data_IF_111919167916
#
_entry.id   IF_111919167916
#
_cell.length_a   1.000
_cell.length_b   1.000
_cell.length_c   1.000
_cell.angle_alpha   90.00
_cell.angle_beta   90.00
_cell.angle_gamma   90.00
#
_symmetry.space_group_name_H-M   'P 1'
#
loop_
_entity.id
_entity.type
_entity.pdbx_description
1 polymer ?
#
# COMPACT_ATOMS: atom_id res chain seq x y z
N UNK A 1 6.52 12.05 14.84
CA UNK A 1 5.43 12.03 13.84
C UNK A 1 6.16 10.89 12.56
N UNK A 2 7.28 11.56 11.93
CA UNK A 2 8.00 10.52 10.64
C UNK A 2 8.23 9.00 10.99
N UNK A 3 8.91 9.16 12.23
CA UNK A 3 9.03 7.54 12.41
C UNK A 3 7.90 6.53 12.60
N UNK A 4 6.53 7.02 12.96
CA UNK A 4 5.42 6.32 12.95
C UNK A 4 4.87 6.14 11.60
N UNK A 5 4.90 6.97 10.31
CA UNK A 5 4.50 6.90 9.09
C UNK A 5 5.00 6.19 8.14
N UNK A 6 6.50 5.86 8.50
CA UNK A 6 7.31 4.95 7.62
C UNK A 6 7.14 3.78 8.26
N UNK A 7 6.50 3.55 9.32
CA UNK A 7 6.38 2.04 9.46
C UNK A 7 5.72 0.77 8.95
N UNK A 8 4.78 1.40 8.15
CA UNK A 8 4.11 1.21 7.00
C UNK A 8 5.03 0.66 6.26
N UNK A 9 5.49 1.63 5.16
CA UNK A 9 6.52 1.38 3.89
C UNK A 9 7.64 0.55 4.39
N UNK A 10 8.24 0.71 5.32
CA UNK A 10 9.34 -0.50 5.86
C UNK A 10 9.51 -1.73 6.15
N UNK A 11 7.99 -2.29 6.73
CA UNK A 11 7.53 -3.44 6.49
C UNK A 11 6.84 -4.07 5.18
N UNK A 12 6.50 -3.25 4.13
CA UNK A 12 6.11 -3.79 2.99
C UNK A 12 6.93 -3.85 2.20
N UNK A 13 8.41 -3.26 2.26
CA UNK A 13 9.32 -3.35 1.56
C UNK A 13 10.39 -4.09 2.09
N UNK A 14 10.69 -4.42 2.74
CA UNK A 14 11.32 -5.39 3.82
C UNK A 14 10.73 -6.59 3.52
N UNK A 15 9.69 -6.65 3.59
CA UNK A 15 9.40 -8.25 3.47
C UNK A 15 9.34 -8.94 1.65
N UNK A 16 9.43 -7.82 1.22
CA UNK A 16 9.88 -8.52 -0.41
C UNK A 16 11.01 -9.98 -0.68
N UNK A 17 12.00 -9.46 0.37
CA UNK A 17 13.40 -10.24 0.16
C UNK A 17 13.47 -10.84 0.97
N UNK A 18 12.41 -11.11 2.46
CA UNK A 18 12.15 -12.05 2.79
C UNK A 18 11.32 -13.17 3.22
N UNK A 19 10.24 -13.10 2.16
CA UNK A 19 9.50 -14.10 1.35
C UNK A 19 10.14 -15.42 1.17
N UNK A 20 10.89 -15.80 0.35
CA UNK A 20 11.61 -16.68 0.38
C UNK A 20 12.38 -17.31 1.35
N UNK A 21 13.11 -16.86 2.29
CA UNK A 21 13.89 -17.46 3.19
C UNK A 21 12.79 -17.66 4.66
N UNK A 22 11.93 -17.19 4.07
CA UNK A 22 11.16 -17.44 5.21
C UNK A 22 10.42 -18.94 4.56
N UNK A 23 10.03 -18.79 3.41
CA UNK A 23 9.84 -20.08 2.99
C UNK A 23 10.90 -21.26 3.02
N UNK A 24 11.76 -21.26 2.63
CA UNK A 24 12.89 -22.53 3.17
C UNK A 24 12.88 -22.61 4.70
N UNK A 25 12.62 -21.46 5.43
CA UNK A 25 13.09 -22.22 6.72
C UNK A 25 11.70 -22.42 7.31
N UNK A 26 10.49 -22.17 6.96
CA UNK A 26 9.57 -22.87 7.28
C UNK A 26 8.79 -24.11 6.25
N UNK A 27 9.33 -24.73 5.71
CA UNK A 27 9.02 -25.36 4.66
C UNK A 27 7.59 -24.96 3.89
N UNK A 28 7.31 -23.63 3.56
CA UNK A 28 6.21 -23.18 3.18
C UNK A 28 6.64 -22.75 1.57
N UNK A 29 5.67 -23.21 0.62
CA UNK A 29 5.55 -22.75 -0.66
C UNK A 29 5.55 -21.32 -1.27
N UNK A 30 6.02 -20.79 -2.31
CA UNK A 30 5.47 -19.57 -2.62
C UNK A 30 4.12 -19.07 -2.45
N UNK A 31 3.02 -19.83 -2.62
CA UNK A 31 2.07 -19.52 -2.38
C UNK A 31 1.41 -19.77 -1.46
N UNK A 32 1.80 -19.67 -0.52
CA UNK A 32 2.07 -19.87 1.09
C UNK A 32 2.38 -18.73 1.71
N UNK A 33 3.70 -18.40 1.28
CA UNK A 33 4.42 -17.20 1.49
C UNK A 33 3.93 -15.90 1.28
N UNK A 34 2.87 -15.59 0.25
CA UNK A 34 2.27 -14.74 -0.43
C UNK A 34 1.28 -14.36 0.36
N UNK A 35 0.91 -15.06 1.63
CA UNK A 35 0.01 -14.74 3.17
C UNK A 35 0.15 -13.31 3.57
N UNK A 36 1.93 -13.54 3.80
CA UNK A 36 2.57 -13.02 4.28
C UNK A 36 2.09 -11.21 4.23
N UNK A 37 2.13 -11.00 3.08
CA UNK A 37 2.09 -10.09 2.28
C UNK A 37 -0.13 -9.43 2.25
N UNK A 38 -0.39 -10.30 1.96
CA UNK A 38 -1.71 -10.06 2.00
C UNK A 38 -2.20 -10.09 2.78
N UNK A 39 -2.53 -10.59 4.05
CA UNK A 39 -2.41 -10.68 5.56
C UNK A 39 -2.43 -8.88 5.88
N UNK A 40 -1.07 -8.46 5.63
CA UNK A 40 -0.84 -6.80 6.54
C UNK A 40 -1.68 -6.10 5.61
N UNK A 41 -2.07 -6.51 4.26
CA UNK A 41 -3.00 -5.13 3.43
C UNK A 41 -3.92 -5.17 3.74
N UNK A 42 -4.55 -6.75 3.88
CA UNK A 42 -5.74 -6.63 4.31
C UNK A 42 -6.12 -5.87 5.48
N UNK A 43 -5.20 -6.18 6.54
CA UNK A 43 -5.44 -5.69 7.98
C UNK A 43 -5.54 -4.27 7.71
N UNK A 44 -4.23 -3.88 7.10
CA UNK A 44 -4.46 -2.58 6.69
C UNK A 44 -5.45 -1.47 6.02
N UNK A 45 -6.27 -2.10 5.15
CA UNK A 45 -7.35 -1.53 4.71
C UNK A 45 -8.73 -1.35 5.46
N UNK A 46 -8.45 -2.85 6.23
CA UNK A 46 -9.95 -2.84 6.94
C UNK A 46 -9.22 -1.32 8.29
N UNK A 47 -8.38 -1.19 8.63
CA UNK A 47 -7.60 -0.66 10.00
C UNK A 47 -7.66 0.83 9.30
N UNK A 48 -7.41 0.94 8.21
CA UNK A 48 -7.74 2.88 8.13
C UNK A 48 -8.64 3.64 8.19
N UNK A 49 -9.78 3.02 7.68
CA UNK A 49 -11.14 4.08 7.78
C UNK A 49 -11.29 3.47 9.11
N UNK A 50 -11.29 2.91 10.17
CA UNK A 50 -11.35 2.48 11.42
C UNK A 50 -10.48 3.47 12.38
N UNK A 51 -9.45 3.61 11.90
CA UNK A 51 -8.24 3.83 12.86
C UNK A 51 -8.81 5.86 12.81
N UNK A 52 -8.91 6.30 11.60
CA UNK A 52 -9.10 7.61 11.43
C UNK A 52 -10.50 8.43 12.38
N UNK A 53 -11.55 7.28 12.26
CA UNK A 53 -12.63 7.91 13.09
C UNK A 53 -12.34 7.61 14.16
N UNK A 54 -11.22 7.09 15.23
CA UNK A 54 -10.71 6.50 16.45
C UNK A 54 -9.70 7.91 16.62
N UNK A 55 -9.39 8.18 15.69
CA UNK A 55 -8.26 9.44 15.92
C UNK A 55 -9.15 10.57 16.02
N UNK A 56 -10.33 10.99 15.42
CA UNK A 56 -11.49 12.02 15.92
C UNK A 56 -12.17 11.84 16.85
N UNK A 57 -12.20 11.16 17.37
CA UNK A 57 -13.22 10.69 18.77
C UNK A 57 -12.16 10.39 19.81
N UNK A 58 -10.76 10.01 19.87
CA UNK A 58 -10.02 10.31 21.00
C UNK A 58 -8.49 10.18 20.88
N UNK A 59 -8.61 11.26 19.71
CA UNK A 59 -7.25 12.23 19.39
C UNK A 59 -6.01 11.40 19.43
N UNK A 60 -4.98 12.07 18.45
CA UNK A 60 -4.19 11.45 17.36
C UNK A 60 -3.00 11.01 18.45
N UNK A 61 -2.47 11.47 19.74
CA UNK A 61 -1.93 11.16 20.33
C UNK A 61 -2.19 9.65 21.05
N UNK A 62 -2.75 9.60 21.41
CA UNK A 62 -3.78 7.87 22.12
C UNK A 62 -3.60 6.85 21.27
N UNK A 63 -4.58 7.34 20.27
CA UNK A 63 -4.14 6.02 18.69
C UNK A 63 -2.46 6.04 18.37
N UNK A 64 -2.01 6.78 18.11
CA UNK A 64 -0.44 6.56 17.53
C UNK A 64 0.31 5.72 18.93
N UNK A 65 0.33 6.05 20.30
CA UNK A 65 1.07 5.20 20.64
C UNK A 65 0.61 3.78 20.96
N UNK A 66 -0.98 3.58 20.96
CA UNK A 66 -1.28 2.30 20.95
C UNK A 66 -1.05 1.49 19.63
N UNK A 67 -1.30 1.91 18.46
CA UNK A 67 -0.61 1.68 17.39
C UNK A 67 0.82 1.01 17.42
N UNK A 68 1.54 2.26 17.95
CA UNK A 68 2.59 1.81 17.54
C UNK A 68 3.37 0.96 18.42
N UNK A 69 2.49 1.02 19.92
CA UNK A 69 3.23 -0.42 20.71
C UNK A 69 2.23 -1.77 19.96
N UNK A 70 1.08 -1.77 19.54
CA UNK A 70 0.83 -2.73 18.73
C UNK A 70 2.22 -3.36 17.81
N UNK A 71 2.66 -1.96 16.91
CA UNK A 71 3.87 -2.76 16.05
C UNK A 71 4.96 -3.50 17.12
N UNK A 72 5.41 -2.91 17.90
CA UNK A 72 6.32 -3.40 18.84
C UNK A 72 5.89 -4.70 18.99
N UNK A 73 4.72 -5.17 20.01
CA UNK A 73 3.83 -6.37 19.60
C UNK A 73 4.09 -7.51 18.29
N UNK A 74 3.70 -7.16 17.91
CA UNK A 74 3.49 -7.75 16.32
C UNK A 74 5.02 -7.83 15.96
N UNK A 75 6.32 -7.16 16.17
CA UNK A 75 7.72 -7.23 15.75
C UNK A 75 8.12 -8.48 16.76
N UNK A 76 7.84 -8.39 18.10
CA UNK A 76 7.85 -9.67 19.03
C UNK A 76 7.46 -10.94 18.48
N UNK A 77 5.83 -11.01 18.41
CA UNK A 77 5.24 -12.27 17.54
C UNK A 77 6.06 -13.23 16.49
N UNK A 78 6.56 -12.03 15.52
CA UNK A 78 6.90 -12.08 14.57
C UNK A 78 8.29 -12.88 14.57
N UNK A 79 9.01 -12.10 15.53
CA UNK A 79 10.10 -12.47 15.45
C UNK A 79 10.59 -14.22 16.04
N UNK A 80 9.40 -13.97 17.33
CA UNK A 80 9.49 -15.45 17.99
C UNK A 80 8.53 -16.36 17.08
N UNK A 81 7.95 -16.46 15.87
CA UNK A 81 7.08 -17.34 15.32
C UNK A 81 7.72 -18.37 15.32
N UNK A 82 7.02 -19.70 15.65
CA UNK A 82 7.09 -21.38 15.17
C UNK A 82 6.96 -21.74 13.73
N UNK A 83 5.76 -21.23 13.34
CA UNK A 83 5.25 -21.45 11.86
C UNK A 83 4.93 -20.02 11.50
N UNK A 84 3.93 -20.61 10.00
CA UNK A 84 3.76 -19.62 9.37
C UNK A 84 2.74 -18.62 9.94
N UNK A 85 1.62 -19.84 10.30
CA UNK A 85 0.42 -19.20 10.97
C UNK A 85 0.32 -18.30 12.14
N UNK A 86 1.37 -18.38 13.09
CA UNK A 86 1.84 -17.24 13.55
C UNK A 86 2.34 -16.09 13.33
N UNK A 87 3.00 -16.31 11.88
CA UNK A 87 3.73 -14.97 11.38
C UNK A 87 2.58 -14.59 10.95
N UNK A 88 1.72 -15.03 10.03
CA UNK A 88 0.55 -14.39 9.37
C UNK A 88 -0.35 -13.51 10.47
N UNK A 89 -0.64 -13.93 11.71
CA UNK A 89 -1.43 -13.26 12.68
C UNK A 89 -0.13 -12.38 13.17
N UNK A 90 0.96 -12.39 13.25
CA UNK A 90 1.91 -10.88 13.21
C UNK A 90 1.64 -9.90 12.13
N UNK A 91 1.37 -10.51 10.93
CA UNK A 91 1.53 -9.71 9.79
C UNK A 91 -0.22 -9.00 10.22
N UNK A 92 -0.98 -9.50 10.45
CA UNK A 92 -2.67 -8.75 10.55
C UNK A 92 -2.48 -7.63 11.79
N UNK A 93 -1.73 -8.27 13.06
CA UNK A 93 -1.20 -7.21 14.17
C UNK A 93 -0.51 -5.82 13.45
N UNK A 94 0.94 -5.90 12.74
CA UNK A 94 1.22 -5.54 12.69
C UNK A 94 0.91 -4.45 11.13
N UNK A 95 -0.32 -4.78 10.61
CA UNK A 95 -1.25 -4.56 9.54
C UNK A 95 -1.99 -3.21 10.12
N UNK A 96 -2.90 -3.79 11.57
CA UNK A 96 -3.58 -2.92 12.14
C UNK A 96 -2.17 -1.19 13.08
N UNK A 97 -1.69 -2.15 13.71
CA UNK A 97 -1.11 -1.44 14.53
C UNK A 97 0.08 -0.36 13.72
N UNK A 98 0.18 -0.49 12.09
CA UNK A 98 0.92 0.90 11.00
C UNK A 98 -0.43 2.17 10.61
N UNK A 99 -1.17 1.54 11.07
CA UNK A 99 -2.63 2.31 10.91
C UNK A 99 -2.68 3.98 10.93
N UNK A 100 -2.68 4.01 12.57
CA UNK A 100 -2.29 5.56 12.70
C UNK A 100 -1.17 6.22 12.50
N UNK A 101 -0.27 5.94 12.25
CA UNK A 101 0.84 6.50 12.14
C UNK A 101 0.87 7.58 10.90
N UNK A 102 0.41 7.59 9.80
CA UNK A 102 0.16 8.55 9.15
C UNK A 102 -1.25 9.53 9.36
N UNK A 103 -2.86 8.83 9.51
CA UNK A 103 -3.58 9.91 9.82
C UNK A 103 -3.24 10.83 11.10
N UNK A 104 -2.89 9.97 12.24
CA UNK A 104 -2.09 10.76 13.50
C UNK A 104 -1.25 12.00 13.15
N UNK A 105 -0.46 12.04 12.28
CA UNK A 105 0.68 12.94 11.79
C UNK A 105 -0.33 14.11 11.11
N UNK A 106 -1.38 13.89 10.31
CA UNK A 106 -1.99 14.64 9.33
C UNK A 106 -3.02 15.57 10.49
N UNK A 107 -3.63 14.41 11.15
CA UNK A 107 -4.49 15.42 12.38
C UNK A 107 -3.71 16.26 13.25
N UNK A 108 -1.90 15.84 14.04
CA UNK A 108 -1.53 16.60 14.46
C UNK A 108 -1.12 18.28 13.62
N UNK A 109 -0.90 17.68 12.33
CA UNK A 109 -0.08 18.82 11.50
C UNK A 109 -1.38 19.56 11.66
N UNK A 110 -2.39 19.51 11.67
CA UNK A 110 -3.60 20.59 11.33
C UNK A 110 -3.65 21.56 12.53
N UNK A 111 -3.56 20.49 13.47
CA UNK A 111 -3.92 21.01 14.87
C UNK A 111 -2.90 21.97 14.88
N UNK A 112 -1.64 21.76 14.94
CA UNK A 112 -0.73 22.90 14.78
C UNK A 112 -0.83 23.56 14.16
N UNK A 113 -0.86 24.31 12.80
CA UNK A 113 -1.45 24.76 11.87
C UNK A 113 -2.48 26.20 12.03
N UNK A 114 -3.46 25.87 12.71
CA UNK A 114 -4.32 25.96 13.51
C UNK A 114 -4.58 26.97 14.55
N UNK A 115 -3.29 26.27 15.37
CA UNK A 115 -2.78 27.00 16.72
C UNK A 115 -1.92 27.75 15.80
N UNK A 116 -1.17 28.14 15.36
CA UNK A 116 0.13 28.99 14.70
C UNK A 116 -0.48 29.95 13.66
N UNK A 117 -1.92 30.03 13.25
CA UNK A 117 -2.28 30.93 12.23
C UNK A 117 -0.96 30.64 11.02
N UNK A 118 -0.48 29.83 10.62
CA UNK A 118 0.78 29.66 9.97
C UNK A 118 -0.27 28.84 8.67
N UNK A 119 -0.43 28.74 7.65
CA UNK A 119 -1.47 27.97 6.97
C UNK A 119 0.02 27.35 6.48
N UNK A 120 -0.88 25.78 6.13
CA UNK A 120 0.31 24.93 5.58
C UNK A 120 1.46 24.34 5.46
N UNK A 121 2.03 23.06 6.48
CA UNK A 121 3.30 23.04 6.76
C UNK A 121 3.92 22.20 5.51
N UNK A 122 3.82 22.50 4.42
CA UNK A 122 4.44 22.20 2.82
C UNK A 122 5.60 21.63 3.08
N UNK A 123 6.55 21.91 4.23
CA UNK A 123 7.44 21.70 4.47
C UNK A 123 7.46 20.26 5.35
N UNK A 124 6.69 19.72 6.13
CA UNK A 124 6.33 18.36 6.52
C UNK A 124 5.61 17.83 5.90
N UNK A 125 4.87 18.09 5.23
CA UNK A 125 4.51 17.09 3.91
C UNK A 125 5.39 16.62 3.04
N UNK A 126 6.26 17.87 2.35
CA UNK A 126 7.91 17.28 1.47
C UNK A 126 8.47 16.50 2.53
N UNK A 127 8.45 16.33 3.84
CA UNK A 127 9.29 15.64 4.47
C UNK A 127 8.60 14.01 4.39
N UNK A 128 7.81 14.28 5.07
CA UNK A 128 6.48 13.09 4.97
C UNK A 128 6.91 12.16 3.71
N UNK A 129 6.64 12.74 2.64
CA UNK A 129 7.01 12.64 1.18
C UNK A 129 8.03 12.04 0.70
N UNK A 130 9.14 12.56 1.18
CA UNK A 130 10.57 12.09 0.93
C UNK A 130 11.02 10.98 2.19
N UNK A 131 10.63 11.12 3.40
CA UNK A 131 10.68 10.04 4.23
C UNK A 131 10.17 8.55 3.49
N UNK A 132 9.14 8.56 2.88
CA UNK A 132 8.42 7.67 2.70
C UNK A 132 8.94 7.03 1.47
N UNK A 133 9.73 8.13 -0.09
CA UNK A 133 10.31 7.44 -0.96
C UNK A 133 11.66 6.68 -0.38
N UNK A 134 12.42 7.43 0.49
CA UNK A 134 13.40 6.39 0.80
C UNK A 134 13.39 5.59 1.51
N UNK A 135 12.30 5.17 2.43
CA UNK A 135 12.47 3.97 2.64
C UNK A 135 12.16 3.15 1.65
N UNK A 136 11.31 3.21 0.86
CA UNK A 136 11.33 2.34 -0.59
C UNK A 136 11.92 1.68 -0.85
N UNK A 137 13.49 2.54 -1.03
CA UNK A 137 14.30 2.78 -1.83
C UNK A 137 15.49 1.74 -0.89
N UNK A 138 15.61 2.32 0.82
CA UNK A 138 16.29 1.61 1.91
C UNK A 138 15.81 0.37 2.26
N UNK A 139 14.30 -0.13 1.84
CA UNK A 139 13.79 -1.73 2.41
C UNK A 139 14.30 -2.83 2.54
N UNK A 140 14.28 -3.09 0.72
CA UNK A 140 15.06 -4.03 0.53
C UNK A 140 15.90 -4.25 0.56
N UNK A 141 16.95 -3.47 0.50
CA UNK A 141 18.56 -3.66 0.84
C UNK A 141 18.67 -3.65 2.45
N UNK A 142 17.84 -2.77 3.46
CA UNK A 142 18.10 -3.07 4.74
C UNK A 142 17.45 -4.65 5.51
N UNK A 143 16.75 -4.81 4.21
CA UNK A 143 15.64 -6.23 4.62
C UNK A 143 16.35 -7.48 4.23
N UNK A 144 17.64 -7.58 3.14
CA UNK A 144 18.43 -8.28 2.70
C UNK A 144 19.83 -7.82 3.41
N UNK A 145 20.16 -7.33 4.31
CA UNK A 145 20.99 -7.41 5.30
C UNK A 145 21.44 -7.68 6.47
N UNK A 146 19.54 -7.63 7.15
CA UNK A 146 19.21 -8.17 7.92
C UNK A 146 19.20 -9.55 8.35
N UNK A 147 18.69 -9.94 6.73
CA UNK A 147 18.77 -11.70 6.87
C UNK A 147 20.01 -11.83 6.83
N UNK A 148 21.11 -11.51 6.45
CA UNK A 148 22.02 -12.06 5.82
C UNK A 148 22.77 -11.93 7.74
N UNK A 149 22.66 -10.77 8.69
CA UNK A 149 23.09 -10.97 9.84
C UNK A 149 22.44 -11.88 10.57
N UNK A 150 21.32 -11.77 10.75
CA UNK A 150 20.02 -12.29 11.72
C UNK A 150 19.27 -13.50 11.50
N UNK A 151 19.07 -13.52 9.63
CA UNK A 151 18.08 -14.65 9.23
C UNK A 151 16.55 -13.32 9.42
N UNK A 152 15.53 -14.14 8.65
CA UNK A 152 14.34 -13.42 8.23
C UNK A 152 13.67 -13.43 9.74
N UNK A 153 14.25 -13.77 10.93
CA UNK A 153 13.63 -13.19 12.17
C UNK A 153 14.30 -11.66 12.59
N UNK A 154 15.09 -11.35 12.51
CA UNK A 154 15.54 -10.08 12.07
C UNK A 154 14.66 -9.17 11.58
N UNK A 155 14.25 -9.23 10.60
CA UNK A 155 13.28 -8.40 10.16
C UNK A 155 12.07 -7.79 10.65
N UNK A 156 11.59 -8.69 11.79
CA UNK A 156 10.68 -8.38 12.54
C UNK A 156 10.99 -8.21 13.75
N UNK A 157 12.33 -8.64 14.18
CA UNK A 157 12.76 -7.55 15.08
C UNK A 157 13.27 -6.36 15.44
N UNK A 158 13.24 -5.90 14.49
CA UNK A 158 13.72 -3.91 13.90
C UNK A 158 12.14 -3.98 14.10
N UNK A 159 11.18 -4.39 14.13
CA UNK A 159 10.00 -3.27 14.72
C UNK A 159 9.96 -3.01 16.04
N UNK A 160 10.56 -4.28 17.32
CA UNK A 160 10.37 -3.59 18.37
C UNK A 160 11.57 -2.34 18.72
N UNK A 161 12.96 -2.28 18.64
CA UNK A 161 13.44 -0.62 18.62
C UNK A 161 12.64 0.22 17.68
N UNK A 162 12.51 0.20 17.00
CA UNK A 162 11.29 1.22 16.02
C UNK A 162 10.49 1.64 17.07
N UNK A 163 9.40 0.32 17.63
CA UNK A 163 8.20 0.80 18.32
C UNK A 163 8.68 1.63 19.82
N UNK A 164 9.74 1.08 20.42
CA UNK A 164 10.14 1.43 21.52
C UNK A 164 10.71 2.91 21.45
N UNK A 165 11.34 3.14 20.05
CA UNK A 165 11.44 4.68 19.79
C UNK A 165 10.75 5.99 19.43
N UNK A 166 9.52 5.35 18.69
CA UNK A 166 8.63 5.89 18.51
C UNK A 166 7.39 6.54 19.57
N UNK A 167 7.21 5.18 20.42
CA UNK A 167 6.69 5.28 21.40
C UNK A 167 7.30 6.39 22.69
N UNK A 168 8.21 6.35 23.02
CA UNK A 168 9.49 6.73 23.75
C UNK A 168 9.40 8.78 23.04
N UNK A 169 9.79 8.99 21.77
CA UNK A 169 9.35 10.28 21.24
C UNK A 169 7.46 10.97 21.57
N UNK A 170 7.05 9.64 21.11
CA UNK A 170 5.31 9.86 21.10
C UNK A 170 4.94 10.49 22.73
N UNK A 171 5.47 9.80 23.88
CA UNK A 171 5.06 10.49 24.84
C UNK A 171 5.85 11.50 25.77
N UNK A 172 7.08 11.81 24.73
CA UNK A 172 8.13 13.36 25.48
C UNK A 172 7.30 13.92 24.27
N UNK A 173 7.06 13.73 23.10
CA UNK A 173 7.08 15.19 22.04
C UNK A 173 5.55 15.22 21.50
N UNK A 174 4.81 14.82 22.22
CA UNK A 174 3.52 15.05 21.33
C UNK A 174 2.71 15.50 22.15
N UNK A 175 2.27 17.06 22.05
CA UNK A 175 0.71 17.41 23.18
C UNK A 175 -0.05 16.64 23.72
N UNK A 176 0.01 16.59 25.10
CA UNK A 176 -1.32 15.66 26.04
C UNK A 176 -2.65 16.59 25.24
N UNK A 177 -3.20 15.70 24.84
CA UNK A 177 -4.29 16.08 24.65
C UNK A 177 -5.61 17.00 25.89
N UNK A 178 -6.33 17.95 25.01
CA UNK A 178 -6.79 18.73 26.32
C UNK A 178 -7.94 17.84 27.17
N UNK A 179 -8.47 17.54 28.10
CA UNK A 179 -9.26 17.07 28.83
C UNK A 179 -10.26 16.64 28.13
N UNK A 180 -10.89 15.63 27.63
CA UNK A 180 -12.56 15.64 27.06
C UNK A 180 -13.39 16.32 27.77
N UNK A 181 -14.20 17.19 26.73
CA UNK A 181 -15.17 17.79 26.79
C UNK A 181 -16.57 16.58 27.17
N UNK A 182 -16.48 16.36 28.60
CA UNK A 182 -17.66 15.70 28.79
C UNK A 182 -17.66 14.56 28.94
N UNK A 183 -18.21 13.44 29.51
CA UNK A 183 -18.53 11.94 29.21
C UNK A 183 -18.98 11.81 28.13
N UNK A 184 -18.61 11.62 27.45
CA UNK A 184 -19.38 10.94 25.97
C UNK A 184 -20.17 9.73 25.77
N UNK A 185 -21.41 8.94 26.09
CA UNK A 185 -22.17 8.02 26.26
C UNK A 185 -22.17 7.44 24.93
N UNK A 186 -21.20 6.09 25.67
CA UNK A 186 -20.84 4.92 24.79
C UNK A 186 -21.55 4.01 23.44
N UNK A 187 -22.98 4.76 23.67
CA UNK A 187 -24.31 4.37 23.00
C UNK A 187 -23.55 5.45 21.48
N UNK A 188 -23.32 6.80 21.34
CA UNK A 188 -22.90 7.46 20.74
C UNK A 188 -21.57 7.18 19.88
N UNK A 189 -20.88 6.69 20.77
CA UNK A 189 -19.91 6.17 19.88
C UNK A 189 -19.91 5.00 18.77
N UNK A 190 -20.34 3.82 19.12
CA UNK A 190 -20.72 2.71 18.48
C UNK A 190 -21.22 3.09 17.43
N UNK A 191 -22.81 4.50 17.63
CA UNK A 191 -23.17 4.70 16.54
C UNK A 191 -22.74 5.31 15.20
N UNK A 192 -21.53 6.23 15.94
CA UNK A 192 -20.60 7.24 14.61
C UNK A 192 -19.79 6.22 14.32
N UNK A 193 -19.53 4.95 14.60
CA UNK A 193 -18.25 4.24 14.28
C UNK A 193 -19.39 3.41 12.50
N UNK A 194 -20.10 2.93 12.68
CA UNK A 194 -20.84 2.12 11.23
C UNK A 194 -20.14 1.06 11.73
N UNK A 195 -20.10 0.46 12.48
CA UNK A 195 -19.57 -1.17 12.98
C UNK A 195 -20.28 -1.97 12.20
N UNK A 196 -22.05 -2.26 11.05
CA UNK A 196 -22.10 -2.85 10.54
C UNK A 196 -21.68 -2.70 9.10
N UNK A 197 -21.27 -1.58 8.70
CA UNK A 197 -20.90 -1.08 7.31
C UNK A 197 -19.02 -1.58 7.36
N UNK A 198 -18.65 -1.70 8.67
CA UNK A 198 -17.34 -1.97 8.87
C UNK A 198 -17.20 -3.57 8.66
N UNK A 199 -18.06 -4.35 9.12
CA UNK A 199 -18.28 -5.76 9.00
C UNK A 199 -18.69 -6.32 7.82
N UNK A 200 -19.38 -5.28 6.72
CA UNK A 200 -19.56 -5.76 5.27
C UNK A 200 -18.96 -5.44 4.68
N UNK A 201 -17.74 -4.95 4.70
CA UNK A 201 -16.69 -4.59 3.92
C UNK A 201 -15.73 -5.11 4.34
N UNK A 202 -15.57 -5.82 5.59
CA UNK A 202 -14.54 -6.67 6.44
C UNK A 202 -14.69 -8.09 5.29
N UNK A 203 -16.07 -8.42 5.44
CA UNK A 203 -16.39 -9.82 4.90
C UNK A 203 -15.96 -9.67 3.63
N UNK A 204 -16.77 -8.55 2.40
CA UNK A 204 -16.31 -8.92 1.33
C UNK A 204 -14.64 -8.51 1.34
N UNK A 205 -13.70 -8.18 1.49
CA UNK A 205 -12.40 -7.96 1.24
C UNK A 205 -11.46 -9.48 1.87
N UNK A 206 -12.10 -9.76 3.11
CA UNK A 206 -11.43 -11.25 3.35
C UNK A 206 -12.23 -12.35 2.89
N UNK A 207 -13.49 -12.79 1.87
CA UNK A 207 -14.07 -13.74 0.79
C UNK A 207 -13.64 -13.50 -0.61
N UNK A 208 -13.01 -12.22 -0.76
CA UNK A 208 -12.35 -11.76 -2.12
C UNK A 208 -10.65 -12.20 -1.51
N UNK A 209 -10.12 -12.02 -1.00
CA UNK A 209 -9.17 -12.16 -0.54
C UNK A 209 -8.84 -13.89 -0.52
N UNK A 210 -9.64 -14.74 0.02
CA UNK A 210 -9.82 -16.32 0.08
C UNK A 210 -9.90 -16.86 -1.12
N UNK A 211 -10.88 -15.86 -2.00
CA UNK A 211 -11.81 -16.74 -3.16
C UNK A 211 -9.51 -16.56 -4.67
N UNK A 212 -9.17 -15.42 -3.86
CA UNK A 212 -7.87 -14.95 -5.09
C UNK A 212 -6.84 -15.88 -4.46
N UNK A 213 -6.55 -16.55 -3.35
CA UNK A 213 -5.47 -17.33 -2.68
C UNK A 213 -6.18 -18.41 -2.95
N UNK A 214 -7.46 -18.77 -2.80
CA UNK A 214 -7.66 -20.43 -3.74
C UNK A 214 -8.58 -20.27 -4.90
N UNK A 215 -7.73 -20.20 -6.34
CA UNK A 215 -8.16 -20.06 -7.05
C UNK A 215 -8.96 -21.92 -8.04
N UNK A 216 -9.55 -22.62 -6.73
CA UNK A 216 -9.81 -23.77 -7.21
C UNK A 216 -11.83 -23.81 -7.46
N UNK A 217 -11.89 -24.56 -8.50
CA UNK A 217 -13.59 -24.23 -9.07
C UNK A 217 -14.38 -24.84 -7.68
N UNK A 218 -14.01 -25.41 -6.60
CA UNK A 218 -15.30 -25.75 -5.29
C UNK A 218 -15.10 -24.44 -4.50
N UNK A 219 -14.17 -23.36 -5.03
CA UNK A 219 -14.14 -22.20 -3.92
C UNK A 219 -15.02 -20.95 -4.48
N UNK A 220 -15.71 -21.19 -5.62
CA UNK A 220 -16.53 -19.75 -6.06
C UNK A 220 -17.70 -19.33 -4.96
N UNK A 221 -18.30 -19.88 -4.43
CA UNK A 221 -19.08 -19.90 -3.32
C UNK A 221 -18.22 -18.55 -2.44
N UNK A 222 -17.07 -18.41 -2.12
CA UNK A 222 -16.43 -17.40 -1.87
C UNK A 222 -16.63 -15.76 -2.59
N UNK A 223 -16.56 -16.40 -4.05
CA UNK A 223 -16.83 -15.33 -4.71
C UNK A 223 -18.34 -14.75 -4.76
N UNK A 224 -19.29 -15.46 -4.91
CA UNK A 224 -20.57 -15.29 -4.57
C UNK A 224 -20.80 -14.49 -2.88
N UNK A 225 -20.10 -14.86 -1.98
CA UNK A 225 -20.10 -14.32 -0.89
C UNK A 225 -19.42 -13.21 -0.87
N UNK A 226 -18.07 -12.82 -1.61
CA UNK A 226 -17.65 -11.05 -1.87
C UNK A 226 -18.81 -9.93 -2.37
N UNK A 227 -19.42 -10.64 -3.72
CA UNK A 227 -20.69 -10.59 -4.19
C UNK A 227 -21.83 -9.51 -3.35
N UNK A 228 -22.01 -11.12 -2.94
CA UNK A 228 -23.40 -10.84 -1.38
C UNK A 228 -23.09 -9.62 -0.67
N UNK A 229 -21.88 -9.89 -0.34
CA UNK A 229 -21.24 -8.58 1.26
C UNK A 229 -20.97 -7.54 0.49
N UNK A 230 -20.26 -7.72 -0.85
CA UNK A 230 -20.53 -5.84 -1.40
C UNK A 230 -21.40 -5.39 -2.08
N UNK A 231 -22.64 -6.12 -2.57
CA UNK A 231 -23.78 -5.26 -2.44
C UNK A 231 -24.53 -4.79 -1.37
N UNK A 232 -24.78 -5.91 -0.28
CA UNK A 232 -25.08 -5.66 1.29
C UNK A 232 -24.15 -4.28 2.01
N UNK A 233 -23.10 -4.21 1.80
CA UNK A 233 -22.24 -3.16 2.35
C UNK A 233 -22.85 -1.83 1.27
N UNK A 234 -22.75 -2.25 0.08
CA UNK A 234 -22.93 -0.44 -0.97
C UNK A 234 -24.69 -0.01 -0.71
N UNK A 235 -25.61 -1.14 -0.52
CA UNK A 235 -26.95 -0.51 0.37
C UNK A 235 -26.96 -0.11 1.13
N UNK A 236 -26.07 -0.75 2.25
CA UNK A 236 -26.04 0.14 3.46
C UNK A 236 -25.56 1.00 3.56
N UNK A 237 -24.49 1.73 2.69
CA UNK A 237 -23.68 2.83 3.22
C UNK A 237 -24.47 4.20 2.12
N UNK A 238 -25.45 3.57 0.88
CA UNK A 238 -26.01 4.57 0.01
C UNK A 238 -27.11 4.56 0.72
N UNK A 239 -27.72 3.82 2.50
CA UNK A 239 -29.10 4.14 3.13
C UNK A 239 -28.58 4.85 4.84
N UNK A 240 -27.30 4.72 4.72
CA UNK A 240 -26.86 5.35 6.38
C UNK A 240 -26.48 6.69 6.56
N UNK A 241 -26.94 7.49 7.83
CA UNK A 241 -26.33 8.62 7.76
C UNK A 241 -25.33 9.04 8.01
N UNK A 242 -24.46 8.23 8.72
CA UNK A 242 -23.06 8.09 8.64
C UNK A 242 -22.28 6.78 8.12
N UNK A 243 -22.17 7.07 6.93
CA UNK A 243 -21.65 6.28 6.40
C UNK A 243 -20.13 5.83 7.02
N UNK A 244 -19.46 4.36 6.71
CA UNK A 244 -18.20 4.31 6.72
C UNK A 244 -17.37 4.84 5.53
N UNK A 245 -17.99 3.79 4.39
CA UNK A 245 -17.19 4.85 3.48
C UNK A 245 -18.71 5.66 2.51
N UNK A 246 -18.37 6.82 1.84
CA UNK A 246 -19.78 7.61 1.63
C UNK A 246 -19.81 7.40 -0.10
N UNK A 247 -20.27 6.61 -0.40
CA UNK A 247 -20.76 5.91 -1.73
C UNK A 247 -21.30 6.85 -2.49
N UNK A 248 -22.63 7.72 -2.27
CA UNK A 248 -22.94 8.70 -3.09
C UNK A 248 -21.62 9.60 -3.67
N UNK A 249 -20.86 10.37 -2.79
CA UNK A 249 -19.81 11.18 -3.23
C UNK A 249 -19.24 10.39 -4.03
N UNK A 250 -18.57 9.21 -4.51
CA UNK A 250 -18.14 8.14 -5.01
C UNK A 250 -19.16 8.12 -5.97
N UNK A 251 -20.30 8.02 -5.87
CA UNK A 251 -21.04 7.64 -7.53
C UNK A 251 -21.55 9.23 -7.84
N UNK A 252 -21.01 10.02 -7.48
CA UNK A 252 -20.79 11.35 -8.17
C UNK A 252 -20.31 12.01 -8.70
N UNK A 253 -18.92 11.25 -8.78
CA UNK A 253 -17.51 11.58 -9.04
C UNK A 253 -16.99 11.04 -10.14
N UNK A 254 -17.56 10.22 -11.26
CA UNK A 254 -16.92 9.41 -12.09
C UNK A 254 -15.51 9.49 -12.56
N UNK A 255 -14.61 10.99 -12.45
CA UNK A 255 -13.41 11.18 -12.34
C UNK A 255 -12.44 10.33 -11.70
N UNK A 256 -12.95 10.72 -10.26
CA UNK A 256 -12.08 10.03 -9.07
C UNK A 256 -12.30 8.26 -8.95
N UNK A 257 -13.33 8.04 -9.41
CA UNK A 257 -13.27 6.82 -9.50
C UNK A 257 -12.53 6.10 -10.85
N UNK A 258 -12.58 6.87 -11.85
CA UNK A 258 -11.93 6.38 -12.92
C UNK A 258 -10.27 6.65 -12.17
N UNK A 259 -10.20 7.45 -11.11
CA UNK A 259 -8.63 7.49 -10.76
C UNK A 259 -8.23 6.51 -9.82
N UNK A 260 -9.38 6.37 -9.00
CA UNK A 260 -9.38 4.53 -7.99
C UNK A 260 -9.17 3.36 -8.91
N UNK A 261 -9.90 3.24 -9.82
CA UNK A 261 -9.86 2.09 -10.80
C UNK A 261 -8.10 2.13 -11.08
N UNK A 262 -7.61 3.33 -11.65
CA UNK A 262 -6.29 3.41 -12.09
C UNK A 262 -5.19 2.68 -11.40
N UNK A 263 -5.20 3.90 -10.23
CA UNK A 263 -4.93 3.29 -8.95
C UNK A 263 -4.69 1.94 -8.61
N UNK A 264 -5.77 1.11 -8.36
CA UNK A 264 -5.71 -0.38 -8.36
C UNK A 264 -5.42 -1.09 -9.68
N UNK A 265 -5.28 -0.62 -10.76
CA UNK A 265 -4.27 -1.68 -11.37
C UNK A 265 -2.69 -1.54 -11.52
N UNK A 266 -2.94 -0.16 -11.39
CA UNK A 266 -1.44 0.32 -11.34
C UNK A 266 -0.32 -0.32 -9.95
N UNK A 267 -1.57 0.03 -9.18
CA UNK A 267 -0.52 -1.09 -7.79
C UNK A 267 -0.50 -2.79 -7.53
N UNK A 268 -1.51 -3.37 -8.61
CA UNK A 268 -1.03 -4.48 -9.04
C UNK A 268 -0.26 -4.88 -9.79
N UNK A 269 0.19 -4.04 -10.33
CA UNK A 269 1.25 -4.13 -11.14
C UNK A 269 2.71 -3.83 -10.83
N UNK A 270 2.77 -2.96 -9.76
CA UNK A 270 3.88 -2.38 -8.80
C UNK A 270 4.25 -3.42 -8.00
N UNK A 271 3.25 -3.82 -7.12
CA UNK A 271 3.48 -5.15 -5.89
C UNK A 271 3.48 -6.04 -7.03
N UNK A 272 3.12 -6.67 -7.85
CA UNK A 272 3.68 -7.65 -8.38
C UNK A 272 4.95 -7.82 -9.21
N UNK A 273 5.21 -6.78 -9.49
CA UNK A 273 7.02 -6.72 -9.56
C UNK A 273 7.81 -6.66 -8.38
N UNK A 274 7.05 -5.52 -7.47
CA UNK A 274 8.14 -5.66 -6.28
C UNK A 274 8.02 -7.32 -5.44
N UNK A 275 7.00 -7.75 -5.35
CA UNK A 275 7.13 -9.01 -4.83
C UNK A 275 7.88 -10.53 -5.84
N UNK A 276 7.07 -10.28 -6.73
CA UNK A 276 7.27 -11.54 -7.36
C UNK A 276 9.00 -11.25 -8.29
N UNK A 277 9.34 -10.53 -8.71
CA UNK A 277 10.43 -9.89 -9.43
C UNK A 277 11.47 -10.12 -8.62
N UNK A 278 11.23 -10.09 -6.97
CA UNK A 278 12.25 -10.38 -5.59
C UNK A 278 12.15 -12.42 -5.57
N UNK A 279 10.94 -11.96 -5.66
CA UNK A 279 11.30 -13.93 -5.60
C UNK A 279 12.10 -14.73 -6.52
N UNK A 280 11.72 -14.56 -7.75
CA UNK A 280 12.02 -15.05 -8.90
C UNK A 280 13.56 -14.49 -8.95
N UNK A 281 14.32 -13.50 -8.60
CA UNK A 281 15.50 -13.13 -8.96
C UNK A 281 16.43 -13.89 -7.21
N UNK A 282 15.81 -14.38 -6.62
CA UNK A 282 16.37 -15.07 -5.05
C UNK A 282 15.94 -16.93 -5.60
N UNK A 283 14.85 -17.48 -6.51
CA UNK A 283 14.90 -18.58 -6.34
C UNK A 283 15.44 -19.01 -8.28
N UNK A 284 14.11 -17.98 -9.00
CA UNK A 284 14.83 -18.96 -10.40
C UNK A 284 16.02 -18.12 -11.17
N UNK A 285 16.77 -16.96 -10.16
CA UNK A 285 18.29 -16.74 -10.83
C UNK A 285 19.37 -16.61 -9.39
N UNK A 286 19.05 -17.64 -8.66
CA UNK A 286 19.80 -18.17 -7.58
C UNK A 286 20.49 -16.56 -6.33
N UNK A 287 19.83 -15.15 -6.60
CA UNK A 287 20.90 -14.13 -5.78
C UNK A 287 20.32 -14.28 -4.55
N UNK A 288 21.41 -13.85 -4.04
CA UNK A 288 20.97 -13.78 -2.06
C UNK A 288 19.58 -12.46 -2.24
N UNK A 289 19.25 -12.70 -0.76
CA UNK A 289 18.48 -11.74 -0.27
C UNK A 289 18.93 -10.48 -0.83
N UNK A 290 20.10 -10.20 -0.16
CA UNK A 290 20.75 -8.90 -0.08
C UNK A 290 21.11 -8.60 -1.47
N UNK A 291 21.63 -9.12 -2.33
CA UNK A 291 21.59 -9.27 -4.04
C UNK A 291 20.49 -8.87 -4.43
N UNK A 292 19.17 -9.69 -4.06
CA UNK A 292 18.40 -9.42 -4.98
C UNK A 292 17.27 -7.89 -4.43
N UNK A 293 17.89 -7.32 -3.15
CA UNK A 293 17.48 -6.02 -2.31
C UNK A 293 17.92 -5.01 -3.67
N UNK A 294 19.94 -5.15 -4.24
CA UNK A 294 20.58 -3.86 -4.28
C UNK A 294 19.75 -3.62 -6.30
N UNK A 295 19.33 -4.99 -6.51
CA UNK A 295 18.70 -5.03 -8.20
C UNK A 295 17.36 -4.20 -8.26
N UNK A 296 16.96 -4.04 -6.63
CA UNK A 296 15.67 -3.13 -6.77
C UNK A 296 15.74 -1.33 -6.87
N UNK A 297 17.45 -0.82 -5.90
CA UNK A 297 17.99 0.04 -5.85
C UNK A 297 17.50 0.75 -7.14
N UNK A 298 17.83 0.62 -8.37
CA UNK A 298 17.82 1.40 -9.95
C UNK A 298 16.60 1.85 -10.20
N UNK A 299 15.07 0.76 -9.55
CA UNK A 299 14.36 1.29 -10.04
C UNK A 299 13.54 2.26 -9.00
N UNK A 300 14.26 2.69 -7.86
CA UNK A 300 13.82 3.17 -7.01
C UNK A 300 14.60 4.78 -7.08
N UNK A 301 15.49 4.35 -7.37
CA UNK A 301 16.64 5.99 -7.58
C UNK A 301 15.62 6.77 -8.79
N UNK A 302 15.26 6.11 -9.60
CA UNK A 302 14.79 6.66 -11.60
C UNK A 302 13.53 6.97 -10.80
N UNK A 303 12.85 6.29 -10.03
CA UNK A 303 11.30 6.33 -9.57
C UNK A 303 11.28 7.67 -9.07
N UNK A 304 12.13 8.08 -7.72
CA UNK A 304 12.72 9.62 -7.16
C UNK A 304 12.55 10.92 -8.07
N UNK A 305 13.89 10.12 -9.11
CA UNK A 305 13.99 11.51 -9.89
C UNK A 305 12.79 11.91 -10.86
N UNK A 306 12.50 10.80 -11.63
CA UNK A 306 11.24 11.46 -12.71
C UNK A 306 10.48 11.90 -11.99
N UNK A 307 9.94 11.59 -10.55
CA UNK A 307 8.91 12.05 -9.79
C UNK A 307 9.44 13.30 -9.19
N UNK A 308 10.49 13.77 -8.90
CA UNK A 308 10.91 15.22 -8.81
C UNK A 308 10.96 16.18 -10.13
N UNK A 309 11.58 15.41 -11.38
CA UNK A 309 11.71 15.99 -12.87
C UNK A 309 10.11 16.66 -13.16
N UNK A 310 9.30 15.62 -13.41
CA UNK A 310 7.88 15.32 -13.63
C UNK A 310 7.26 16.44 -12.22
N UNK A 311 7.35 16.50 -11.41
CA UNK A 311 6.63 17.42 -10.75
C UNK A 311 6.70 18.75 -10.95
N UNK A 312 7.30 19.40 -11.69
CA UNK A 312 7.52 20.69 -12.31
C UNK A 312 6.18 20.91 -13.35
N UNK A 313 6.24 19.44 -14.05
CA UNK A 313 5.40 19.89 -15.53
C UNK A 313 3.60 19.42 -14.78
N UNK A 314 2.89 20.41 -15.20
CA UNK A 314 1.52 20.65 -14.78
C UNK A 314 0.26 19.37 -15.37
N UNK A 315 0.97 18.83 -16.52
CA UNK A 315 0.02 17.55 -17.29
C UNK A 315 -0.12 16.38 -16.87
N UNK A 316 -0.85 16.15 -16.33
CA UNK A 316 -1.42 14.28 -15.82
C UNK A 316 -1.61 13.89 -16.77
N UNK A 317 -2.76 14.06 -17.50
CA UNK A 317 -2.92 12.78 -18.48
C UNK A 317 -1.43 12.76 -19.24
N UNK A 318 -0.38 12.92 -19.29
CA UNK A 318 0.74 12.40 -20.34
C UNK A 318 1.45 12.05 -19.52
N UNK A 319 1.60 12.16 -18.12
CA UNK A 319 1.98 11.44 -17.06
C UNK A 319 1.52 9.77 -16.92
N UNK A 320 0.31 10.10 -17.26
CA UNK A 320 -0.18 8.53 -16.76
C UNK A 320 -0.41 7.58 -18.06
N UNK A 321 -0.22 8.37 -19.24
CA UNK A 321 0.22 7.64 -20.75
C UNK A 321 1.50 7.00 -20.62
N UNK A 322 2.45 7.85 -20.47
CA UNK A 322 4.00 7.59 -20.33
C UNK A 322 3.90 6.63 -18.95
N UNK A 323 3.24 6.86 -18.15
CA UNK A 323 3.49 5.43 -16.77
C UNK A 323 3.15 4.15 -17.46
N UNK A 324 2.01 3.99 -18.59
CA UNK A 324 1.24 3.14 -18.77
C UNK A 324 2.12 2.35 -19.45
N UNK A 325 2.24 3.24 -20.96
CA UNK A 325 3.68 2.61 -21.79
C UNK A 325 4.74 2.09 -21.14
N UNK A 326 5.04 2.78 -20.39
CA UNK A 326 6.60 2.51 -20.05
C UNK A 326 6.59 1.28 -18.65
N UNK A 327 5.37 1.01 -18.07
CA UNK A 327 4.85 -0.18 -17.46
C UNK A 327 4.47 -1.44 -18.14
N UNK A 328 3.92 -1.38 -19.77
CA UNK A 328 3.26 -2.13 -20.42
C UNK A 328 5.23 -2.72 -21.02
N UNK A 329 5.98 -1.61 -21.70
CA UNK A 329 7.55 -2.26 -21.72
C UNK A 329 8.02 -2.49 -20.73
N UNK A 330 8.35 -2.27 -19.73
CA UNK A 330 8.90 -3.12 -18.35
C UNK A 330 8.32 -4.35 -18.24
N UNK A 331 6.99 -5.11 -18.68
CA UNK A 331 6.50 -6.45 -18.39
C UNK A 331 6.58 -7.08 -19.88
N UNK A 332 7.13 -6.63 -21.15
CA UNK A 332 7.16 -7.45 -22.30
C UNK A 332 8.58 -7.48 -22.12
N UNK A 333 9.89 -6.89 -21.43
CA UNK A 333 11.30 -7.08 -20.91
C UNK A 333 11.40 -8.07 -19.85
N UNK A 334 10.33 -8.23 -19.19
CA UNK A 334 10.38 -9.32 -18.16
C UNK A 334 10.50 -10.53 -18.54
N UNK A 335 9.58 -10.84 -20.27
CA UNK A 335 9.14 -12.06 -21.09
C UNK A 335 10.06 -12.52 -21.72
N UNK A 336 11.58 -11.51 -21.62
CA UNK A 336 12.52 -12.29 -22.71
C UNK A 336 13.71 -12.70 -21.49
N UNK A 337 13.66 -12.64 -20.33
CA UNK A 337 14.24 -12.56 -19.30
C UNK A 337 14.32 -13.83 -18.86
N UNK A 338 15.16 -14.91 -18.88
CA UNK A 338 15.81 -16.45 -18.27
C UNK A 338 16.55 -16.67 -17.43
N UNK A 339 16.74 -17.50 -16.53
CA UNK A 339 17.96 -17.75 -15.50
C UNK A 339 19.14 -17.77 -15.34
N UNK A 340 19.51 -18.07 -16.85
CA UNK A 340 20.39 -17.55 -17.56
C UNK A 340 21.46 -16.30 -17.73
N UNK A 341 19.96 -15.08 -17.71
CA UNK A 341 20.11 -14.06 -18.71
C UNK A 341 21.49 -13.09 -17.69
N UNK A 342 22.29 -12.27 -18.45
CA UNK A 342 23.17 -12.08 -17.69
C UNK A 342 22.19 -10.69 -16.63
N UNK A 343 23.52 -10.44 -15.48
CA UNK A 343 22.90 -9.27 -14.19
C UNK A 343 22.48 -7.36 -14.80
N UNK A 344 23.07 -7.46 -15.66
CA UNK A 344 22.51 -6.11 -16.13
C UNK A 344 21.24 -6.25 -16.64
N UNK A 345 20.80 -7.19 -17.31
CA UNK A 345 19.31 -6.94 -17.92
C UNK A 345 18.25 -6.63 -16.45
N UNK A 346 18.26 -7.70 -15.96
CA UNK A 346 18.35 -7.21 -14.51
C UNK A 346 18.06 -5.99 -13.76
N UNK A 347 19.07 -5.75 -14.10
CA UNK A 347 19.47 -4.32 -13.61
C UNK A 347 18.47 -2.95 -14.64
N UNK A 348 18.53 -3.50 -15.64
CA UNK A 348 17.68 -2.49 -16.86
C UNK A 348 16.45 -2.53 -16.58
N UNK A 349 15.35 -4.09 -16.36
CA UNK A 349 14.36 -4.17 -16.34
C UNK A 349 14.14 -3.31 -14.72
N UNK A 350 14.54 -3.44 -13.70
CA UNK A 350 14.71 -2.65 -12.62
C UNK A 350 14.48 -1.38 -12.89
N UNK A 351 15.15 -0.71 -13.82
CA UNK A 351 15.84 0.98 -14.06
C UNK A 351 14.56 1.14 -14.99
N UNK A 352 14.10 0.74 -16.35
CA UNK A 352 12.88 0.87 -16.99
C UNK A 352 11.15 0.89 -16.20
N UNK A 353 11.01 -0.29 -15.11
CA UNK A 353 10.18 -0.09 -14.13
C UNK A 353 10.19 0.91 -13.24
N UNK A 354 10.98 1.81 -12.88
CA UNK A 354 11.67 2.90 -12.45
C UNK A 354 10.63 4.12 -13.04
N UNK A 355 10.34 4.23 -14.00
CA UNK A 355 9.63 5.37 -15.07
C UNK A 355 8.20 5.22 -14.88
N UNK A 356 7.37 4.02 -14.91
CA UNK A 356 6.00 3.84 -14.54
C UNK A 356 5.79 4.30 -13.20
N UNK A 357 7.00 3.84 -12.33
CA UNK A 357 6.56 3.49 -10.71
C UNK A 357 7.01 5.38 -10.25
N UNK A 358 7.41 6.43 -10.69
CA UNK A 358 7.59 7.30 -10.54
C UNK A 358 6.92 8.46 -11.09
N UNK A 359 6.03 8.21 -12.31
CA UNK A 359 4.92 8.95 -12.76
C UNK A 359 3.51 8.52 -12.48
N UNK A 360 3.30 7.27 -11.93
CA UNK A 360 1.77 6.82 -11.87
C UNK A 360 1.85 7.38 -10.35
N UNK A 361 2.76 7.17 -9.57
CA UNK A 361 2.53 7.28 -7.80
C UNK A 361 2.11 8.82 -7.77
N UNK A 362 2.66 9.59 -8.48
CA UNK A 362 2.85 11.23 -8.38
C UNK A 362 1.31 11.42 -9.16
N UNK A 363 1.36 10.84 -10.55
CA UNK A 363 0.04 11.73 -11.08
C UNK A 363 -1.53 10.92 -10.16
N UNK A 364 -1.28 9.68 -10.08
CA UNK A 364 -2.86 9.48 -9.20
C UNK A 364 -2.51 10.09 -7.82
N UNK A 365 -1.85 11.00 -7.43
CA UNK A 365 -1.89 11.22 -5.82
C UNK A 365 -2.45 12.87 -6.52
N UNK A 366 -1.77 13.36 -7.47
CA UNK A 366 -2.61 14.99 -8.10
C UNK A 366 -4.24 14.40 -8.51
N UNK A 367 -4.10 13.23 -9.29
CA UNK A 367 -5.59 13.31 -10.11
C UNK A 367 -6.34 13.34 -8.72
N UNK A 368 -6.08 12.80 -7.75
CA UNK A 368 -7.28 12.76 -6.33
C UNK A 368 -6.65 14.18 -5.72
N UNK A 369 -6.05 14.78 -5.93
CA UNK A 369 -6.22 16.23 -5.08
C UNK A 369 -6.97 17.12 -5.62
N UNK A 370 -6.80 17.16 -7.44
CA UNK A 370 -7.66 18.08 -8.38
C UNK A 370 -9.07 17.61 -8.45
N UNK A 371 -9.10 16.22 -8.07
CA UNK A 371 -10.84 15.75 -8.48
C UNK A 371 -11.51 15.33 -7.26
N UNK A 372 -11.01 15.53 -5.95
CA UNK A 372 -11.88 15.52 -5.05
C UNK A 372 -12.46 16.57 -4.55
N UNK A 373 -13.35 16.57 -3.32
CA UNK A 373 -14.06 17.87 -3.13
C UNK A 373 -12.93 18.75 -1.82
N UNK A 374 -12.59 19.75 -2.18
CA UNK A 374 -11.54 20.57 -1.23
C UNK A 374 -11.93 20.20 0.71
N UNK A 375 -13.22 20.10 1.05
CA UNK A 375 -13.76 19.82 2.34
C UNK A 375 -12.67 18.45 2.91
N UNK A 376 -13.27 16.94 1.66
CA UNK A 376 -13.13 15.53 2.19
C UNK A 376 -11.56 14.95 0.84
N UNK A 377 -10.62 15.95 0.97
CA UNK A 377 -9.80 15.66 0.29
C UNK A 377 -8.76 14.31 1.19
N UNK A 378 -9.29 14.46 2.24
CA UNK A 378 -7.96 13.49 3.16
C UNK A 378 -8.91 12.17 3.19
N UNK A 379 -10.29 12.19 3.32
CA UNK A 379 -10.84 10.92 2.95
C UNK A 379 -10.30 10.61 1.73
N UNK A 380 -10.50 11.11 0.67
CA UNK A 380 -9.98 10.66 -0.80
C UNK A 380 -9.02 10.27 -1.09
N UNK A 381 -7.79 10.86 -0.48
CA UNK A 381 -6.61 10.22 0.04
C UNK A 381 -6.26 9.06 0.63
N UNK A 382 -7.61 8.37 1.75
CA UNK A 382 -7.40 7.60 2.20
C UNK A 382 -7.97 6.77 1.16
N UNK A 383 -8.54 6.86 0.62
CA UNK A 383 -9.45 5.68 -0.03
C UNK A 383 -8.29 5.11 -1.59
N UNK A 384 -8.26 5.87 -1.98
CA UNK A 384 -6.44 6.05 -2.80
C UNK A 384 -5.66 4.97 -1.97
N UNK A 385 -5.35 5.23 -0.74
CA UNK A 385 -4.48 3.93 -0.24
C UNK A 385 -5.25 2.69 -0.41
N UNK A 386 -6.56 2.91 0.41
CA UNK A 386 -7.25 1.48 -0.02
C UNK A 386 -7.47 0.81 -1.31
N UNK A 387 -7.41 1.34 -2.28
CA UNK A 387 -7.39 0.74 -3.66
C UNK A 387 -5.76 0.20 -4.04
N UNK A 388 -4.47 0.83 -3.61
CA UNK A 388 -3.25 0.78 -3.67
C UNK A 388 -3.33 -0.57 -2.68
N UNK A 389 -3.68 -0.98 -1.53
CA UNK A 389 -3.74 -2.28 -0.77
C UNK A 389 -4.48 -3.04 -1.45
N UNK A 390 -5.31 -2.94 -1.91
CA UNK A 390 -6.45 -4.51 -2.52
C UNK A 390 -5.69 -4.48 -4.23
N UNK A 391 -4.05 -3.62 -4.82
CA UNK A 391 -4.45 -4.09 -5.66
C UNK A 391 -2.81 -4.69 -5.33
N UNK A 392 -2.31 -4.16 -3.77
CA UNK A 392 -1.47 -5.16 -3.39
C UNK A 392 -1.77 -6.55 -3.32
N UNK A 393 -2.94 -6.77 -3.12
CA UNK A 393 -3.75 -8.00 -1.64
C UNK A 393 -3.58 -8.83 -3.58
N UNK A 394 -4.26 -8.32 -4.46
CA UNK A 394 -4.60 -8.73 -5.98
C UNK A 394 -3.17 -9.36 -6.61
N UNK A 395 -2.15 -8.61 -6.49
CA UNK A 395 -0.75 -9.16 -6.59
C UNK A 395 -0.41 -10.26 -6.06
N UNK A 396 -0.55 -9.99 -4.88
CA UNK A 396 0.41 -11.27 -3.78
C UNK A 396 -0.39 -12.69 -4.56
N UNK A 397 -1.81 -12.63 -4.59
CA UNK A 397 -2.54 -13.77 -5.09
C UNK A 397 -2.26 -14.38 -6.38
N UNK A 398 -1.74 -13.34 -7.23
CA UNK A 398 -1.50 -13.31 -8.57
C UNK A 398 0.31 -14.07 -8.72
N UNK A 399 0.96 -13.50 -7.58
CA UNK A 399 2.12 -14.43 -7.84
C UNK A 399 1.68 -15.61 -6.88
N UNK A 400 1.31 -15.74 -6.12
CA UNK A 400 1.21 -17.39 -5.42
C UNK A 400 0.43 -18.13 -6.54
N UNK A 401 -0.38 -17.48 -7.25
CA UNK A 401 -1.24 -18.59 -8.84
C UNK A 401 -0.01 -18.54 -9.78
N UNK A 402 0.59 -17.66 -9.97
CA UNK A 402 1.90 -17.94 -11.26
C UNK A 402 3.06 -18.97 -10.35
N UNK A 403 3.58 -18.52 -9.10
CA UNK A 403 4.48 -19.68 -8.61
C UNK A 403 4.42 -20.54 -8.14
N UNK A 404 3.13 -21.35 -7.90
CA UNK A 404 2.63 -22.16 -6.72
C UNK A 404 3.82 -22.73 -5.98
N UNK A 405 4.69 -23.48 -5.96
CA UNK A 405 5.71 -24.16 -5.17
C UNK A 405 6.92 -23.27 -5.22
N UNK A 406 7.55 -22.79 -6.28
CA UNK A 406 8.83 -22.29 -6.52
C UNK A 406 8.87 -21.02 -7.22
N UNK A 407 9.99 -20.06 -7.77
CA UNK A 407 9.53 -18.96 -8.06
C UNK A 407 10.35 -18.95 -9.37
N UNK A 408 10.21 -19.82 -10.20
CA UNK A 408 10.96 -20.13 -11.16
C UNK A 408 10.31 -19.08 -12.70
N UNK A 409 10.93 -19.06 -13.75
CA UNK A 409 11.42 -18.56 -14.94
C UNK A 409 9.91 -18.58 -15.67
N UNK A 410 9.07 -19.97 -15.84
CA UNK A 410 8.14 -19.70 -16.33
C UNK A 410 6.94 -19.34 -15.28
N UNK A 411 6.84 -19.42 -14.05
CA UNK A 411 5.99 -18.73 -13.16
C UNK A 411 6.40 -16.89 -13.42
N UNK A 412 7.17 -16.58 -13.57
CA UNK A 412 7.71 -14.75 -13.68
C UNK A 412 7.06 -14.58 -15.21
N UNK A 413 7.37 -15.61 -16.03
CA UNK A 413 6.58 -15.19 -17.35
C UNK A 413 4.70 -14.96 -17.54
N UNK A 414 4.24 -16.21 -16.68
CA UNK A 414 2.81 -15.87 -16.09
C UNK A 414 2.55 -14.97 -15.85
N UNK A 415 3.24 -14.51 -14.35
CA UNK A 415 3.42 -13.66 -13.96
C UNK A 415 3.01 -11.75 -14.56
N UNK A 416 4.31 -12.07 -15.20
CA UNK A 416 4.40 -10.99 -16.17
C UNK A 416 3.54 -10.27 -17.54
N UNK A 417 2.68 -11.71 -17.93
CA UNK A 417 1.30 -11.86 -18.36
C UNK A 417 0.16 -11.03 -18.02
N UNK A 418 -0.12 -11.41 -16.71
CA UNK A 418 -0.87 -10.85 -15.78
C UNK A 418 -0.87 -9.52 -15.50
N UNK A 419 0.53 -8.92 -15.15
CA UNK A 419 1.20 -7.40 -15.43
C UNK A 419 0.74 -6.97 -16.41
N UNK A 420 1.18 -7.85 -17.89
CA UNK A 420 0.91 -6.83 -19.13
C UNK A 420 -0.54 -6.29 -19.34
N UNK A 421 -1.26 -7.70 -18.93
CA UNK A 421 -2.71 -7.27 -19.03
C UNK A 421 -3.23 -5.96 -18.58
N UNK A 422 -2.54 -6.16 -17.20
CA UNK A 422 -3.21 -4.93 -16.04
C UNK A 422 -2.49 -3.92 -16.68
N UNK A 423 -1.70 -3.55 -17.57
CA UNK A 423 -0.77 -2.48 -18.23
C UNK A 423 -2.10 -2.02 -19.47
N UNK A 424 -2.11 -2.95 -19.60
CA UNK A 424 -3.05 -2.65 -20.80
C UNK A 424 -4.36 -2.17 -20.53
N UNK A 425 -5.02 -2.62 -19.65
CA UNK A 425 -6.27 -1.90 -19.09
C UNK A 425 -5.85 -0.88 -18.39
N UNK A 426 -4.95 -0.34 -17.57
CA UNK A 426 -4.48 0.65 -17.17
C UNK A 426 -4.56 2.12 -18.44
N UNK A 427 -3.67 1.81 -19.97
CA UNK A 427 -3.84 2.08 -20.54
C UNK A 427 -4.85 3.06 -21.62
N UNK A 428 -5.82 1.44 -22.03
CA UNK A 428 -7.13 1.87 -21.90
C UNK A 428 -7.89 3.18 -20.88
N UNK A 429 -8.09 2.77 -19.76
CA UNK A 429 -8.68 3.38 -18.69
C UNK A 429 -8.32 4.95 -18.77
N UNK A 430 -6.72 4.95 -18.96
CA UNK A 430 -6.53 6.49 -19.47
C UNK A 430 -6.50 7.51 -20.43
N UNK A 431 -6.45 6.13 -21.96
CA UNK A 431 -6.97 6.56 -22.86
C UNK A 431 -8.64 7.21 -23.24
N UNK A 432 -9.29 6.65 -22.89
CA UNK A 432 -10.83 6.81 -22.80
C UNK A 432 -11.50 7.76 -21.73
N UNK A 433 -10.58 8.46 -20.40
CA UNK A 433 -11.20 9.18 -19.64
C UNK A 433 -10.61 10.49 -20.55
N UNK A 434 -11.79 11.32 -20.86
CA UNK A 434 -12.11 12.41 -21.29
C UNK A 434 -11.89 13.52 -20.27
N UNK A 435 -11.79 13.06 -19.41
CA UNK A 435 -12.00 14.41 -18.14
C UNK A 435 -10.75 14.50 -17.66
N UNK A 436 -9.52 13.88 -17.85
CA UNK A 436 -7.96 14.51 -17.52
C UNK A 436 -7.57 15.66 -18.38
N UNK A 437 -8.09 15.81 -19.56
CA UNK A 437 -7.85 17.03 -20.71
C UNK A 437 -8.46 18.22 -20.27
N UNK A 438 -9.33 18.12 -19.91
CA UNK A 438 -10.19 19.36 -19.42
C UNK A 438 -9.33 20.07 -17.35
N UNK A 439 -8.72 19.27 -16.82
CA UNK A 439 -7.96 19.15 -15.87
C UNK A 439 -7.10 20.59 -16.22
N UNK A 440 -6.77 19.90 -17.24
CA UNK A 440 -4.85 20.73 -17.87
C UNK A 440 -5.61 22.32 -18.96
N UNK A 441 -6.59 22.08 -19.02
CA UNK A 441 -7.44 23.46 -19.71
C UNK A 441 -7.79 24.37 -18.88
N UNK A 442 -8.34 24.06 -17.37
CA UNK A 442 -8.72 25.09 -16.61
C UNK A 442 -7.20 25.49 -15.94
N UNK A 443 -6.37 24.60 -15.92
CA UNK A 443 -4.61 25.47 -15.41
C UNK A 443 -4.34 26.19 -16.54
N UNK A 444 -4.34 26.43 -17.61
CA UNK A 444 -3.70 27.26 -18.84
C UNK A 444 -4.90 28.42 -18.50
N UNK A 445 -5.93 28.46 -18.41
CA UNK A 445 -6.32 29.86 -18.51
C UNK A 445 -6.43 30.11 -17.28
N UNK A 446 -5.93 29.78 -16.09
CA UNK A 446 -5.77 30.28 -14.62
C UNK A 446 -4.34 31.06 -14.82
N UNK A 447 -3.28 31.03 -15.60
CA UNK A 447 -2.09 31.55 -16.00
C UNK A 447 -2.15 32.24 -16.72
N UNK A 448 -2.91 32.70 -18.00
CA UNK A 448 -3.10 33.92 -18.44
C UNK A 448 -3.91 35.00 -18.33
#
# INVERSE_FOLDING_TARGET
MLLGSVLNPINSTIIAVALVPIGRALGAPASQTAWLVSALYLATSLGQPVVGRLIDLFGPRRLFLLSTGLVGVAGVVGALAPNLGVLIAARVLLGFGTCAGYPAAMALLRSEAERTGRDSPGGVLTALAVANQTIAVVGPLLGGLLITVGGWRATFALNVPLAVAAVALGMLRLPRPAAPGGPRRRGELVARLDLPGMALFAAMLVSLLLFLMNLHLRDWYLLALTVVAGAAFAIRELRAATPFIDLRLLGGNTPLLATYGRALVAYVVAYAFLYGFTQWTEEGFGLSPFHAGLVQIPMFLLAIGVSVLSGRRRGVRGKLLLGAVGQIVACAVILTLTGESPLWMLLLVALVFGVPQGLNNLALQNSVYFQADPERTASSAGLLRTFAYVGSMIASSASAAAFGHHADTAGMHTLAWVMLGAGVVYLLLTLFDRTLGRATAADAGAAA
#
